data_IF_255194234281
#
_entry.id   IF_255194234281
#
_cell.length_a   1.000
_cell.length_b   1.000
_cell.length_c   1.000
_cell.angle_alpha   90.00
_cell.angle_beta   90.00
_cell.angle_gamma   90.00
#
_symmetry.space_group_name_H-M   'P 1'
#
loop_
_entity.id
_entity.type
_entity.pdbx_description
1 polymer ?
#
# COMPACT_ATOMS: atom_id res chain seq x y z
N UNK A 1 -13.82 -1.45 -1.01
CA UNK A 1 -15.08 -2.24 -1.17
C UNK A 1 -14.93 -3.39 -0.22
N UNK A 2 -16.18 -3.66 0.40
CA UNK A 2 -16.15 -5.05 0.96
C UNK A 2 -15.83 -5.77 0.43
N UNK A 3 -15.52 -6.87 0.84
CA UNK A 3 -14.48 -8.64 -0.16
C UNK A 3 -15.69 -8.65 -0.89
N UNK A 4 -16.75 -8.88 -0.15
CA UNK A 4 -18.05 -9.36 -1.14
C UNK A 4 -18.60 -9.04 -1.73
N UNK A 5 -18.42 -7.68 -2.15
CA UNK A 5 -18.58 -6.95 -3.32
C UNK A 5 -17.40 -6.66 -4.23
N UNK A 6 -16.77 -6.96 -4.14
CA UNK A 6 -15.09 -6.82 -4.60
C UNK A 6 -15.64 -7.13 -6.42
N UNK A 7 -15.12 -6.42 -7.34
CA UNK A 7 -15.18 -6.69 -8.58
C UNK A 7 -13.90 -7.25 -8.71
N UNK A 8 -13.18 -9.03 -9.00
CA UNK A 8 -12.41 -9.68 -8.94
C UNK A 8 -11.28 -9.34 -9.97
N UNK A 9 -11.91 -8.46 -11.53
CA UNK A 9 -10.95 -7.99 -12.40
C UNK A 9 -10.13 -6.62 -11.92
N UNK A 10 -11.00 -5.84 -10.94
CA UNK A 10 -10.48 -4.87 -10.80
C UNK A 10 -9.62 -5.22 -9.49
N UNK A 11 -9.72 -6.01 -8.45
CA UNK A 11 -9.09 -6.68 -7.70
C UNK A 11 -7.90 -7.33 -8.67
N UNK A 12 -7.80 -8.16 -9.71
CA UNK A 12 -6.34 -8.17 -10.21
C UNK A 12 -5.64 -7.39 -10.28
N UNK A 13 -6.09 -6.03 -11.18
CA UNK A 13 -5.27 -4.71 -11.07
C UNK A 13 -4.78 -4.50 -10.42
N UNK A 14 -5.69 -4.56 -8.62
CA UNK A 14 -4.41 -3.72 -7.62
C UNK A 14 -3.56 -4.77 -7.55
N UNK A 15 -3.82 -6.02 -7.44
CA UNK A 15 -2.24 -7.05 -7.10
C UNK A 15 -1.46 -6.88 -8.58
N UNK A 16 -1.74 -6.50 -9.67
CA UNK A 16 -0.57 -6.10 -10.62
C UNK A 16 -0.09 -4.88 -10.28
N UNK A 17 -0.70 -3.75 -9.79
CA UNK A 17 -0.12 -2.69 -9.83
C UNK A 17 0.41 -2.61 -8.13
N UNK A 18 -0.24 -2.97 -7.56
CA UNK A 18 0.56 -2.94 -5.95
C UNK A 18 1.64 -3.47 -5.54
N UNK A 19 1.58 -5.27 -6.14
CA UNK A 19 2.47 -5.94 -6.01
C UNK A 19 3.19 -6.62 -7.00
N UNK A 20 2.95 -6.94 -8.27
CA UNK A 20 3.35 -7.39 -9.49
C UNK A 20 4.61 -6.41 -10.10
N UNK A 21 4.03 -5.51 -10.15
CA UNK A 21 4.72 -3.80 -10.28
C UNK A 21 6.11 -3.86 -9.77
N UNK A 22 5.83 -3.16 -8.48
CA UNK A 22 7.17 -3.68 -7.44
C UNK A 22 8.24 -4.34 -7.79
N UNK A 23 8.12 -5.47 -8.22
CA UNK A 23 8.62 -7.03 -8.37
C UNK A 23 9.00 -6.41 -9.87
N UNK A 24 8.64 -6.06 -10.98
CA UNK A 24 9.06 -6.31 -11.85
C UNK A 24 9.68 -5.37 -11.98
N UNK A 25 9.86 -4.02 -11.55
CA UNK A 25 10.88 -2.84 -11.80
C UNK A 25 11.87 -3.46 -10.76
N UNK A 26 11.63 -3.77 -9.86
CA UNK A 26 12.94 -4.61 -8.64
C UNK A 26 13.90 -5.26 -9.96
N UNK A 27 12.91 -6.32 -10.22
CA UNK A 27 13.58 -7.39 -11.22
C UNK A 27 14.66 -7.01 -12.62
N UNK A 28 13.63 -5.46 -13.18
CA UNK A 28 14.29 -4.73 -14.03
C UNK A 28 15.71 -4.16 -13.62
N UNK A 29 15.41 -3.52 -12.54
CA UNK A 29 17.07 -2.80 -11.98
C UNK A 29 18.04 -3.83 -11.14
N UNK A 30 17.71 -4.82 -11.11
CA UNK A 30 18.80 -5.58 -9.97
C UNK A 30 19.71 -5.36 -10.57
N UNK A 31 20.79 -5.48 -12.48
CA UNK A 31 21.87 -5.88 -11.97
C UNK A 31 22.57 -4.16 -11.86
N UNK A 32 21.75 -3.45 -11.34
CA UNK A 32 22.07 -1.96 -11.30
C UNK A 32 22.14 -1.81 -10.04
N UNK A 33 21.35 -1.89 -8.95
CA UNK A 33 21.07 -2.49 -7.49
C UNK A 33 22.41 -2.92 -7.26
N UNK A 34 22.60 -3.90 -7.46
CA UNK A 34 23.72 -4.93 -7.45
C UNK A 34 25.11 -4.15 -7.45
N UNK A 35 25.19 -3.85 -8.36
CA UNK A 35 26.60 -2.69 -9.09
C UNK A 35 26.84 -1.46 -8.10
N UNK A 36 25.55 -1.22 -7.71
CA UNK A 36 25.97 0.01 -6.75
C UNK A 36 25.59 -0.17 -5.28
N UNK A 37 25.65 -1.73 -4.87
CA UNK A 37 25.19 -1.97 -3.53
C UNK A 37 24.16 -1.16 -2.92
N UNK A 38 22.78 -1.07 -3.76
CA UNK A 38 22.21 0.30 -3.69
C UNK A 38 21.23 -0.44 -2.34
N UNK A 39 19.55 0.53 -2.34
CA UNK A 39 18.97 0.35 -1.61
C UNK A 39 17.61 0.11 -2.55
N UNK A 40 16.73 -0.96 -1.95
CA UNK A 40 15.10 -0.79 -2.07
C UNK A 40 14.17 -0.35 -1.22
N UNK A 41 13.49 0.44 -1.48
CA UNK A 41 12.44 1.21 -0.81
C UNK A 41 10.74 0.98 -0.90
N UNK A 42 10.10 -0.15 0.08
CA UNK A 42 8.74 -0.51 -0.44
C UNK A 42 8.19 0.53 0.71
N UNK A 43 6.80 0.52 -0.42
CA UNK A 43 5.90 1.86 0.55
C UNK A 43 4.62 0.44 1.04
N UNK A 44 4.99 0.27 1.91
CA UNK A 44 3.43 -0.68 2.78
C UNK A 44 2.94 0.24 3.18
N UNK A 45 2.09 -0.75 4.26
CA UNK A 45 1.00 0.13 4.69
C UNK A 45 0.12 -0.61 6.03
N UNK A 46 0.07 0.36 7.40
CA UNK A 46 -0.67 -0.06 8.67
C UNK A 46 -1.93 -1.13 8.35
N UNK A 47 -2.49 -0.66 7.23
CA UNK A 47 -3.58 -1.74 6.96
C UNK A 47 -3.32 -3.29 6.65
N UNK A 48 -1.97 -3.37 6.28
CA UNK A 48 -1.70 -5.10 6.34
C UNK A 48 -1.15 -5.42 7.57
N UNK A 49 -1.22 -4.76 8.44
CA UNK A 49 -1.58 -5.33 10.06
C UNK A 49 -2.45 -5.54 10.76
N UNK A 50 -3.12 -4.48 10.15
CA UNK A 50 -4.54 -4.33 11.00
C UNK A 50 -5.91 -4.94 9.94
N UNK A 51 -6.53 -5.68 11.33
CA UNK A 51 -7.52 -5.99 10.18
C UNK A 51 -8.70 -4.55 9.81
N UNK A 52 -8.91 -3.90 8.51
CA UNK A 52 -9.57 -3.19 8.79
C UNK A 52 -10.35 -3.40 8.01
N UNK A 53 -11.63 -3.13 8.01
CA UNK A 53 -13.02 -3.92 7.25
C UNK A 53 -13.10 -2.76 5.91
N UNK A 54 -13.51 -3.65 4.67
CA UNK A 54 -13.99 -2.57 3.69
C UNK A 54 -12.82 -2.57 2.99
N UNK A 55 -11.47 -2.57 3.34
CA UNK A 55 -10.37 -2.35 2.74
C UNK A 55 -9.61 -3.87 2.62
N UNK A 56 -10.37 -4.80 2.49
CA UNK A 56 -9.87 -6.25 3.00
C UNK A 56 -8.66 -6.37 1.45
N UNK A 57 -9.20 -6.14 0.31
CA UNK A 57 -8.18 -6.64 -1.04
C UNK A 57 -6.86 -5.77 -1.41
N UNK A 58 -7.44 -4.64 -0.83
CA UNK A 58 -5.99 -3.31 -0.24
C UNK A 58 -4.79 -3.93 0.30
N UNK A 59 -5.51 -4.23 1.57
CA UNK A 59 -4.31 -4.72 2.72
C UNK A 59 -3.62 -6.11 2.54
N UNK A 60 -4.63 -7.01 1.68
CA UNK A 60 -3.99 -7.98 1.34
C UNK A 60 -2.92 -8.09 -0.01
N UNK A 61 -3.30 -6.72 -0.87
CA UNK A 61 -1.82 -6.26 -1.32
C UNK A 61 -1.14 -6.22 -1.06
N UNK A 62 -0.67 -5.37 -0.02
CA UNK A 62 -0.36 -4.67 0.67
C UNK A 62 0.68 -5.67 1.94
N UNK A 63 -0.03 -6.03 2.40
CA UNK A 63 0.56 -7.63 2.67
C UNK A 63 1.14 -8.23 2.48
N UNK A 64 0.86 -8.94 1.15
CA UNK A 64 2.03 -9.43 0.23
C UNK A 64 3.17 -9.05 -0.50
N UNK A 65 2.50 -7.52 -0.75
CA UNK A 65 3.96 -6.69 -0.74
C UNK A 65 5.09 -6.56 0.71
N UNK A 66 4.43 -6.92 1.59
CA UNK A 66 5.33 -7.18 2.41
C UNK A 66 6.74 -7.84 2.68
N UNK A 67 5.43 -8.98 2.54
CA UNK A 67 5.99 -10.25 2.83
C UNK A 67 7.60 -10.42 1.97
N UNK A 68 7.14 -10.05 0.31
CA UNK A 68 8.14 -10.04 -0.41
C UNK A 68 9.11 -9.54 -0.40
N UNK A 69 8.94 -8.17 0.26
CA UNK A 69 10.20 -6.86 0.94
C UNK A 69 11.27 -7.98 1.59
N UNK A 70 10.56 -8.20 2.43
CA UNK A 70 11.32 -9.20 3.53
C UNK A 70 12.03 -10.06 3.16
N UNK A 71 11.44 -10.82 2.47
CA UNK A 71 12.16 -12.19 1.54
C UNK A 71 13.23 -11.68 0.37
N UNK A 72 12.90 -10.74 -0.46
CA UNK A 72 13.81 -9.71 -1.16
C UNK A 72 15.01 -9.45 -0.01
N UNK A 73 14.58 -9.13 1.35
CA UNK A 73 15.88 -8.56 2.16
C UNK A 73 17.38 -9.50 2.26
N UNK A 74 16.39 -10.88 2.39
CA UNK A 74 17.22 -12.22 3.03
C UNK A 74 17.76 -12.35 1.62
N UNK A 75 17.14 -12.58 0.37
CA UNK A 75 17.87 -13.07 -1.10
C UNK A 75 18.73 -11.86 -1.89
N UNK A 76 18.70 -10.48 -1.17
CA UNK A 76 19.32 -9.72 -1.65
C UNK A 76 20.83 -9.42 -0.71
N UNK A 77 20.50 -9.84 0.33
CA UNK A 77 21.86 -9.22 1.28
C UNK A 77 22.82 -10.20 0.88
N UNK A 78 23.61 -11.26 0.34
CA UNK A 78 24.39 -11.85 -0.26
C UNK A 78 25.63 -10.92 -1.21
N UNK A 79 24.75 -9.79 -1.55
CA UNK A 79 24.83 -8.93 -2.84
C UNK A 79 25.15 -7.43 -2.35
N UNK A 80 25.02 -7.50 -0.76
CA UNK A 80 25.19 -5.95 -0.09
C UNK A 80 24.01 -4.97 -0.74
N UNK A 81 23.06 -5.50 -0.99
CA UNK A 81 21.85 -4.39 -1.66
C UNK A 81 21.15 -3.91 -0.25
N UNK A 82 20.74 -3.20 0.61
CA UNK A 82 19.52 -2.50 1.47
C UNK A 82 18.63 -3.02 0.97
N UNK A 83 16.99 -3.58 1.45
CA UNK A 83 15.82 -3.40 1.33
C UNK A 83 14.81 -3.14 2.84
N UNK A 84 14.42 -1.91 2.17
CA UNK A 84 13.63 -1.57 3.69
C UNK A 84 12.27 -1.24 3.41
N UNK A 85 11.41 -1.97 4.38
CA UNK A 85 9.56 -1.61 4.20
C UNK A 85 9.07 -0.72 5.64
N UNK A 86 8.56 0.55 4.74
CA UNK A 86 7.82 1.47 5.00
C UNK A 86 6.24 1.31 5.14
N UNK A 87 5.98 0.82 6.79
CA UNK A 87 4.93 0.63 6.83
C UNK A 87 4.00 2.04 7.16
N UNK A 88 3.59 2.41 6.24
CA UNK A 88 2.96 3.99 6.12
C UNK A 88 1.65 3.57 6.73
N UNK A 89 1.43 5.15 7.79
CA UNK A 89 -0.26 5.18 8.86
C UNK A 89 -0.74 6.09 7.61
N UNK A 90 -1.76 6.64 8.41
CA UNK A 90 -2.70 7.47 7.47
C UNK A 90 -2.22 9.05 6.67
N UNK A 91 -1.97 9.35 6.08
CA UNK A 91 -1.37 10.39 5.38
C UNK A 91 -2.40 11.11 4.50
N UNK A 92 -2.43 12.50 4.52
CA UNK A 92 -3.06 13.90 3.82
C UNK A 92 -2.52 13.41 2.33
N UNK A 93 -2.96 12.97 1.47
CA UNK A 93 -2.77 12.60 0.05
C UNK A 93 -3.71 13.02 -1.26
N UNK A 94 -3.11 12.55 -1.71
CA UNK A 94 -4.59 12.68 -3.25
C UNK A 94 -5.14 11.50 -3.23
N UNK A 95 -5.15 10.68 -2.59
CA UNK A 95 -5.23 9.18 -2.92
C UNK A 95 -6.55 9.06 -2.27
N UNK A 96 -7.18 10.05 -1.66
CA UNK A 96 -8.74 10.17 -1.02
C UNK A 96 -9.48 11.12 -2.27
N UNK A 97 -8.81 11.47 -3.17
CA UNK A 97 -10.36 12.43 -3.49
C UNK A 97 -10.11 11.62 -5.24
N UNK A 98 -9.64 10.36 -5.23
CA UNK A 98 -10.49 9.22 -6.49
C UNK A 98 -11.54 8.86 -5.92
N UNK A 99 -12.46 8.79 -4.68
CA UNK A 99 -13.25 8.28 -4.32
C UNK A 99 -14.66 8.93 -4.17
N UNK A 100 -14.52 10.17 -4.79
CA UNK A 100 -15.71 11.14 -4.57
C UNK A 100 -17.10 10.62 -5.09
N UNK A 101 -17.20 9.42 -6.02
CA UNK A 101 -18.30 8.64 -6.63
C UNK A 101 -19.03 7.80 -6.23
N UNK A 102 -17.85 6.97 -5.23
CA UNK A 102 -18.27 6.02 -4.39
C UNK A 102 -19.41 5.64 -4.16
N UNK A 103 -19.66 4.26 -4.79
CA UNK A 103 -20.75 3.62 -4.20
C UNK A 103 -20.87 1.94 -4.13
N UNK A 104 -21.69 1.64 -3.19
CA UNK A 104 -22.24 0.20 -3.45
C UNK A 104 -22.57 -0.09 -4.50
N UNK A 105 -22.87 -1.70 -4.41
CA UNK A 105 -23.89 -2.15 -5.74
C UNK A 105 -25.09 -2.29 -4.65
N UNK A 106 -26.18 -2.09 -5.57
CA UNK A 106 -27.75 -2.22 -5.14
C UNK A 106 -28.29 -3.28 -4.13
N UNK A 107 -27.61 -3.88 -4.65
CA UNK A 107 -28.02 -5.44 -3.93
C UNK A 107 -26.61 -5.71 -2.70
N UNK A 108 -25.44 -4.44 -2.39
CA UNK A 108 -24.63 -5.02 -1.08
C UNK A 108 -25.48 -5.60 0.12
N UNK A 109 -25.04 -6.57 0.48
CA UNK A 109 -25.77 -6.76 1.94
C UNK A 109 -24.95 -5.21 3.24
N UNK A 110 -24.01 -4.58 2.77
CA UNK A 110 -23.80 -3.36 3.60
C UNK A 110 -24.57 -2.49 2.98
N UNK A 111 -25.39 -2.29 2.02
CA UNK A 111 -26.02 -0.90 1.76
C UNK A 111 -26.17 0.20 2.71
N UNK A 112 -26.93 -0.49 3.91
CA UNK A 112 -27.31 0.13 5.23
C UNK A 112 -26.41 1.47 5.66
N UNK A 113 -24.72 0.77 5.49
CA UNK A 113 -23.73 1.39 5.96
C UNK A 113 -23.31 2.42 4.44
N UNK A 114 -23.58 2.35 3.51
CA UNK A 114 -22.85 2.66 2.30
C UNK A 114 -22.12 4.41 2.97
N UNK A 115 -22.63 5.26 3.06
CA UNK A 115 -22.19 6.35 4.01
C UNK A 115 -20.74 6.17 4.98
N UNK A 116 -20.90 5.71 5.51
CA UNK A 116 -19.51 4.88 6.77
C UNK A 116 -18.61 4.36 5.59
N UNK A 117 -18.96 3.50 4.93
CA UNK A 117 -17.71 2.96 3.96
C UNK A 117 -17.14 4.03 3.18
N UNK A 118 -18.55 5.00 2.72
CA UNK A 118 -17.78 5.98 1.76
C UNK A 118 -17.02 6.98 2.47
N UNK A 119 -17.87 7.99 3.43
CA UNK A 119 -16.85 8.68 4.29
C UNK A 119 -15.49 8.26 4.63
N UNK A 120 -14.95 6.50 4.76
CA UNK A 120 -13.63 6.44 5.00
C UNK A 120 -12.79 6.02 3.52
N UNK A 121 -13.56 5.80 2.76
CA UNK A 121 -12.78 5.75 1.18
C UNK A 121 -12.25 7.20 1.02
N UNK A 122 -13.13 8.50 0.94
CA UNK A 122 -13.26 9.42 1.11
C UNK A 122 -11.96 10.15 1.94
N UNK A 123 -11.67 9.76 3.34
CA UNK A 123 -10.67 9.94 4.25
C UNK A 123 -11.53 11.05 5.35
N UNK A 124 -13.05 11.04 4.88
CA UNK A 124 -13.90 11.34 5.81
C UNK A 124 -13.91 11.08 7.16
N UNK A 125 -13.61 9.92 7.80
CA UNK A 125 -13.28 9.21 8.90
C UNK A 125 -13.29 9.92 10.45
N UNK A 126 -13.39 10.98 10.10
CA UNK A 126 -12.90 11.71 11.28
C UNK A 126 -11.62 11.35 11.88
N UNK A 127 -10.84 10.05 11.17
CA UNK A 127 -9.76 9.63 11.64
C UNK A 127 -7.93 10.91 11.31
N UNK A 128 -7.59 11.20 12.45
CA UNK A 128 -6.12 11.71 12.08
C UNK A 128 -5.07 11.37 11.30
N UNK A 129 -4.69 12.20 10.16
CA UNK A 129 -3.37 11.87 9.58
C UNK A 129 -2.61 13.21 8.83
N UNK A 130 -1.33 12.18 9.14
CA UNK A 130 -0.67 13.22 8.96
C UNK A 130 -0.56 14.50 7.93
N UNK A 131 0.56 15.59 7.66
CA UNK A 131 0.46 16.12 6.75
C UNK A 131 1.45 15.79 5.88
N UNK A 132 1.17 15.39 4.63
CA UNK A 132 2.16 14.93 3.84
C UNK A 132 3.78 15.84 3.78
N UNK A 133 3.74 16.60 4.08
CA UNK A 133 5.36 17.17 4.16
C UNK A 133 5.86 16.86 5.28
N UNK A 134 5.50 16.57 6.31
CA UNK A 134 5.66 16.15 7.26
C UNK A 134 6.43 14.83 7.70
N UNK A 135 5.41 13.96 7.06
CA UNK A 135 5.49 12.66 6.81
C UNK A 135 6.91 12.36 5.76
N UNK A 136 6.84 13.30 4.61
CA UNK A 136 7.84 12.66 3.51
C UNK A 136 8.91 13.16 4.53
N UNK A 137 9.18 14.41 5.18
CA UNK A 137 10.60 14.68 5.82
C UNK A 137 10.89 13.84 6.95
N UNK A 138 10.80 12.91 7.63
CA UNK A 138 10.36 12.14 8.71
C UNK A 138 11.16 10.81 7.96
N UNK A 139 10.63 10.46 7.21
CA UNK A 139 10.67 8.95 6.06
C UNK A 139 12.51 8.85 5.45
N UNK A 140 12.28 10.14 4.62
CA UNK A 140 13.22 10.47 4.09
C UNK A 140 14.44 10.76 4.96
N UNK A 141 14.44 11.35 5.73
CA UNK A 141 15.54 11.52 7.04
C UNK A 141 16.13 9.97 7.57
N UNK A 142 14.81 9.08 8.03
CA UNK A 142 14.94 7.86 8.19
C UNK A 142 15.86 7.15 7.29
N UNK A 143 15.52 7.07 5.93
CA UNK A 143 16.10 6.42 4.86
C UNK A 143 17.61 6.50 4.62
N UNK A 144 18.13 7.82 4.99
CA UNK A 144 19.02 8.09 4.33
C UNK A 144 20.19 8.05 5.62
N UNK A 145 19.64 8.06 6.71
CA UNK A 145 20.53 7.33 8.03
C UNK A 145 20.76 6.41 8.00
N UNK A 146 19.95 5.59 7.33
CA UNK A 146 20.20 3.95 7.04
C UNK A 146 20.05 2.95 8.11
#
# INVERSE_FOLDING_TARGET
MPILDQDLDAARELYETNVLGPVAVTQAFAPLLIQAQGMLVFITSIAGYLHVPYMGTYAGTKSSLELIAETLRLELGPFNVKVLSIVTGAVKTMGQTYFGDFKLPDDSLYKSIEDIIAARARGEDGRPRMALAEYSNEVVTQIIQG
#
